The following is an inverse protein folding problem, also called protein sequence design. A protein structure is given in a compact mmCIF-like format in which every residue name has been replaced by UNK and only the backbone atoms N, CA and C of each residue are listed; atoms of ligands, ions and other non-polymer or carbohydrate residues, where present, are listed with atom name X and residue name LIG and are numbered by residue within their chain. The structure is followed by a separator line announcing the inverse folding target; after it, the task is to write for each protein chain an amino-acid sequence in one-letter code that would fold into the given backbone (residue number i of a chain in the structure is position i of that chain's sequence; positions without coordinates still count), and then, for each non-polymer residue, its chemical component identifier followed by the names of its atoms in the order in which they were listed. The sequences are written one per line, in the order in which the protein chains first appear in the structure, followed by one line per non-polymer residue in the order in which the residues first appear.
data_IF_704934786119
#
_entry.id   IF_704934786119
#
_cell.length_a   1.000
_cell.length_b   1.000
_cell.length_c   1.000
_cell.angle_alpha   90.00
_cell.angle_beta   90.00
_cell.angle_gamma   90.00
#
_symmetry.space_group_name_H-M   'P 1'
#
loop_
_entity.id
_entity.type
_entity.pdbx_description
1 polymer ?
#
# COMPACT_ATOMS: atom_id res chain seq x y z
N UNK A 1 -5.66 -20.78 4.62
CA UNK A 1 -6.08 -19.40 5.43
C UNK A 1 -6.89 -20.20 6.84
N UNK A 2 -6.54 -19.37 7.80
CA UNK A 2 -7.19 -19.84 9.02
C UNK A 2 -7.85 -18.01 10.17
N UNK A 3 -9.30 -18.27 10.38
CA UNK A 3 -9.57 -17.17 10.87
C UNK A 3 -10.07 -18.17 12.36
N UNK A 4 -9.58 -17.32 13.27
CA UNK A 4 -10.18 -17.74 15.16
C UNK A 4 -11.52 -16.69 15.24
N UNK A 5 -12.48 -16.74 15.64
CA UNK A 5 -13.35 -15.80 16.29
C UNK A 5 -13.58 -16.16 18.16
N UNK A 6 -13.33 -15.04 18.95
CA UNK A 6 -13.47 -15.39 19.92
C UNK A 6 -14.64 -14.43 20.59
N UNK A 7 -15.51 -14.62 20.38
CA UNK A 7 -17.14 -13.94 20.44
C UNK A 7 -17.11 -13.22 21.76
N UNK A 8 -16.95 -14.08 22.87
CA UNK A 8 -17.11 -13.59 24.33
C UNK A 8 -15.91 -11.97 24.69
N UNK A 9 -14.78 -12.57 24.01
CA UNK A 9 -13.79 -11.35 23.86
C UNK A 9 -14.10 -10.19 23.10
N UNK A 10 -14.42 -10.63 21.96
CA UNK A 10 -14.37 -9.26 20.60
C UNK A 10 -13.38 -9.11 20.05
N UNK A 11 -12.59 -10.83 19.79
CA UNK A 11 -11.22 -10.75 19.27
C UNK A 11 -11.80 -11.04 18.02
N UNK A 12 -10.73 -11.01 17.40
CA UNK A 12 -10.56 -12.37 15.90
C UNK A 12 -8.85 -11.76 15.66
N UNK A 13 -8.56 -13.04 14.79
CA UNK A 13 -7.22 -13.75 14.42
C UNK A 13 -7.39 -14.37 12.84
N UNK A 14 -6.62 -14.00 11.95
CA UNK A 14 -6.56 -14.46 10.73
C UNK A 14 -5.26 -14.20 10.60
N UNK A 15 -4.78 -15.71 9.86
CA UNK A 15 -3.97 -15.93 9.14
C UNK A 15 -4.01 -16.04 7.39
N UNK A 16 -3.07 -15.91 6.68
CA UNK A 16 -2.84 -16.12 5.21
C UNK A 16 -1.39 -16.60 5.30
N UNK A 17 -1.14 -18.44 5.59
CA UNK A 17 -0.13 -18.33 5.37
C UNK A 17 1.12 -17.55 6.19
N UNK A 18 2.00 -17.42 5.56
CA UNK A 18 3.11 -16.83 5.61
C UNK A 18 3.07 -15.29 5.63
N UNK A 19 1.85 -14.89 5.02
CA UNK A 19 1.92 -13.98 3.84
C UNK A 19 1.10 -12.76 4.89
N UNK A 20 0.24 -13.00 5.27
CA UNK A 20 -0.55 -12.10 6.32
C UNK A 20 -0.89 -12.45 7.34
N UNK A 21 -0.94 -11.73 8.40
CA UNK A 21 -1.57 -12.36 9.78
C UNK A 21 -2.07 -11.04 10.66
N UNK A 22 -3.58 -11.04 10.82
CA UNK A 22 -4.49 -9.88 11.64
C UNK A 22 -4.78 -10.06 12.70
N UNK A 23 -5.12 -8.96 13.16
CA UNK A 23 -5.94 -9.57 14.72
C UNK A 23 -6.44 -7.68 14.83
N UNK A 24 -7.62 -7.98 15.60
CA UNK A 24 -8.50 -7.29 15.81
C UNK A 24 -9.18 -7.32 16.90
N UNK A 25 -9.57 -6.47 17.98
CA UNK A 25 -10.24 -6.39 19.14
C UNK A 25 -10.70 -5.71 19.50
N UNK A 26 -12.00 -5.75 20.11
CA UNK A 26 -12.79 -4.50 21.04
C UNK A 26 -12.54 -4.21 22.07
N UNK A 27 -12.81 -3.18 22.55
CA UNK A 27 -12.21 -2.64 24.23
C UNK A 27 -13.13 -0.88 24.41
N UNK A 28 -13.80 -1.35 25.48
CA UNK A 28 -14.19 -0.01 26.22
C UNK A 28 -14.94 0.84 24.61
N UNK A 29 -15.24 -0.15 23.89
CA UNK A 29 -16.43 0.59 23.00
C UNK A 29 -15.12 1.14 22.05
N UNK A 30 -14.31 0.89 21.62
CA UNK A 30 -12.88 1.19 20.62
C UNK A 30 -12.64 0.21 20.09
N UNK A 31 -12.23 -0.33 18.79
CA UNK A 31 -11.43 -0.85 17.83
C UNK A 31 -10.15 -0.98 17.99
N UNK A 32 -9.42 -1.78 18.30
CA UNK A 32 -7.84 -2.08 18.04
C UNK A 32 -7.50 -3.10 17.24
N UNK A 33 -6.54 -2.91 16.12
CA UNK A 33 -6.42 -3.89 14.80
C UNK A 33 -4.84 -3.67 14.18
N UNK A 34 -4.16 -4.56 14.36
CA UNK A 34 -2.90 -4.86 13.62
C UNK A 34 -3.16 -5.53 12.28
N UNK A 35 -2.38 -5.48 11.25
CA UNK A 35 -2.34 -6.23 9.97
C UNK A 35 -0.85 -6.23 9.70
N UNK A 36 -0.33 -7.33 9.35
CA UNK A 36 1.45 -7.77 9.24
C UNK A 36 1.25 -8.30 8.06
N UNK A 37 1.86 -7.84 7.14
CA UNK A 37 2.23 -8.59 5.59
C UNK A 37 3.66 -8.68 5.22
N UNK A 38 4.04 -9.86 4.77
CA UNK A 38 4.96 -9.90 3.87
C UNK A 38 5.61 -10.88 4.62
N UNK A 39 7.25 -10.81 5.17
CA UNK A 39 7.77 -11.07 6.32
C UNK A 39 7.85 -10.89 7.86
N UNK A 40 6.65 -9.71 7.80
CA UNK A 40 6.36 -9.09 9.28
C UNK A 40 5.22 -10.14 9.82
N UNK A 41 4.44 -11.09 9.07
CA UNK A 41 3.36 -11.87 9.32
C UNK A 41 4.01 -13.10 10.37
N UNK A 42 5.14 -13.62 9.50
CA UNK A 42 5.72 -14.79 10.26
C UNK A 42 6.17 -14.79 11.39
N UNK A 43 5.63 -13.84 12.29
CA UNK A 43 6.09 -13.33 13.85
C UNK A 43 4.83 -13.61 14.70
N UNK A 44 4.66 -14.06 15.55
CA UNK A 44 3.97 -13.99 16.92
C UNK A 44 4.27 -12.37 17.01
N UNK A 45 2.63 -11.53 17.14
CA UNK A 45 2.53 -10.34 17.42
C UNK A 45 1.43 -10.49 18.91
N UNK A 46 1.93 -9.34 19.46
CA UNK A 46 0.82 -8.59 20.72
C UNK A 46 -0.93 -8.42 19.98
N UNK A 47 -1.79 -8.46 20.69
CA UNK A 47 -3.08 -8.45 20.51
C UNK A 47 -3.02 -6.71 20.76
N UNK A 48 -3.28 -5.86 19.85
CA UNK A 48 -3.21 -4.74 19.74
C UNK A 48 -4.17 -3.53 20.66
N UNK A 49 -3.17 -3.13 21.89
CA UNK A 49 -3.90 -2.38 23.08
C UNK A 49 -4.64 -1.14 22.46
N UNK A 50 -4.13 -0.23 21.61
CA UNK A 50 -4.28 1.17 21.15
C UNK A 50 -5.33 1.27 20.23
N UNK A 51 -6.31 2.07 20.22
CA UNK A 51 -7.62 2.84 19.45
C UNK A 51 -6.95 3.12 17.93
N UNK A 52 -7.59 2.12 16.84
CA UNK A 52 -6.91 2.49 15.47
C UNK A 52 -6.35 0.97 14.88
N UNK A 53 -6.10 0.98 13.90
CA UNK A 53 -5.45 0.14 12.81
C UNK A 53 -3.85 0.25 12.62
N UNK A 54 -2.69 -0.22 12.46
CA UNK A 54 -2.21 -0.47 12.43
C UNK A 54 -1.30 -1.38 11.17
N UNK A 55 -0.76 -0.87 10.05
CA UNK A 55 -0.49 -1.75 9.11
C UNK A 55 1.18 -1.64 8.99
N UNK A 56 1.50 -3.34 9.07
CA UNK A 56 3.18 -3.49 8.37
C UNK A 56 3.45 -4.05 8.09
N UNK A 57 3.85 -3.83 6.86
CA UNK A 57 4.56 -4.42 5.94
C UNK A 57 6.16 -4.75 5.41
N UNK A 58 6.60 -5.89 5.33
CA UNK A 58 7.94 -5.75 4.53
C UNK A 58 7.99 -6.40 3.80
N UNK A 59 7.77 -6.66 2.31
CA UNK A 59 7.25 -7.18 1.20
C UNK A 59 8.38 -7.46 0.18
N UNK A 60 8.80 -8.10 0.01
CA UNK A 60 9.92 -8.67 -1.37
C UNK A 60 10.36 -7.95 -2.43
N UNK A 61 8.88 -7.40 -3.39
CA UNK A 61 8.76 -6.83 -4.49
C UNK A 61 7.42 -6.29 -3.79
N UNK A 62 7.08 -4.60 -4.48
CA UNK A 62 5.87 -3.92 -4.57
C UNK A 62 5.71 -3.44 -6.18
N UNK A 63 5.08 -4.84 -7.10
CA UNK A 63 4.23 -3.84 -8.21
C UNK A 63 3.10 -2.81 -7.93
N UNK A 64 3.45 -1.72 -7.94
CA UNK A 64 2.21 -0.85 -7.87
C UNK A 64 0.97 -0.54 -8.61
N UNK A 65 0.90 -0.92 -9.85
CA UNK A 65 -0.54 -1.34 -10.64
C UNK A 65 -1.07 -2.83 -10.17
N UNK A 66 -0.81 -3.96 -9.96
CA UNK A 66 -0.82 -4.83 -8.74
C UNK A 66 -1.72 -4.80 -7.47
N UNK A 67 -0.90 -3.92 -6.70
CA UNK A 67 -1.51 -3.63 -5.76
C UNK A 67 -2.38 -2.83 -6.19
N UNK A 68 -2.56 -1.56 -6.67
CA UNK A 68 -4.02 -0.75 -6.88
C UNK A 68 -5.04 -1.55 -7.04
N UNK A 69 -4.80 -2.48 -8.35
CA UNK A 69 -5.95 -3.26 -8.69
C UNK A 69 -6.49 -4.38 -7.57
N UNK A 70 -5.74 -5.17 -6.73
CA UNK A 70 -6.05 -5.53 -5.52
C UNK A 70 -6.79 -5.27 -4.39
N UNK A 71 -6.58 -3.51 -4.16
CA UNK A 71 -6.87 -2.77 -3.01
C UNK A 71 -8.45 -2.21 -3.83
N UNK A 72 -8.60 -2.18 -4.95
CA UNK A 72 -9.43 -1.07 -5.31
C UNK A 72 -10.85 -1.73 -5.01
N UNK A 73 -11.57 -2.66 -4.96
CA UNK A 73 -12.57 -3.19 -4.10
C UNK A 73 -12.67 -3.27 -2.97
N UNK A 74 -11.95 -3.13 -2.53
CA UNK A 74 -11.63 -2.34 -0.79
C UNK A 74 -12.28 -0.62 -0.87
N UNK A 75 -12.08 -0.23 -1.95
CA UNK A 75 -12.18 1.06 -1.56
C UNK A 75 -13.66 1.94 -2.28
N UNK A 76 -14.07 0.96 -3.09
CA UNK A 76 -15.51 0.79 -3.89
C UNK A 76 -16.39 0.36 -2.47
N UNK A 77 -16.47 -0.56 -1.62
CA UNK A 77 -17.26 -1.11 -0.89
C UNK A 77 -17.47 0.00 0.55
N UNK A 78 -18.16 0.56 0.10
CA UNK A 78 -18.65 1.81 1.17
C UNK A 78 -19.57 0.40 1.80
N UNK A 79 -18.80 0.05 3.25
CA UNK A 79 -19.42 -1.14 4.34
C UNK A 79 -21.05 -0.65 3.69
N UNK A 80 -21.78 -1.16 4.24
CA UNK A 80 -22.93 -1.76 4.09
C UNK A 80 -23.29 -0.85 5.74
N UNK A 81 -24.39 0.23 5.55
CA UNK A 81 -24.94 0.96 6.41
C UNK A 81 -24.45 0.84 8.31
N UNK A 82 -24.34 1.71 9.11
CA UNK A 82 -24.67 2.42 10.49
C UNK A 82 -24.30 3.45 10.37
N UNK A 83 -25.53 4.70 10.68
CA UNK A 83 -25.75 5.79 10.98
C UNK A 83 -24.93 5.47 12.98
N UNK A 84 -23.80 6.11 12.43
CA UNK A 84 -22.85 7.11 13.20
C UNK A 84 -22.25 7.98 12.37
N UNK A 85 -22.45 9.48 13.19
CA UNK A 85 -21.62 10.34 12.59
C UNK A 85 -20.16 10.06 12.83
N UNK A 86 -19.63 9.33 11.71
CA UNK A 86 -18.62 8.13 12.00
C UNK A 86 -17.07 8.57 12.27
N UNK A 87 -16.71 8.82 13.02
CA UNK A 87 -15.05 9.07 13.54
C UNK A 87 -14.71 7.78 12.76
N UNK A 88 -13.92 8.19 11.34
CA UNK A 88 -13.12 7.17 11.28
C UNK A 88 -11.96 6.86 12.04
N UNK A 89 -11.79 5.24 12.03
CA UNK A 89 -10.65 4.63 12.77
C UNK A 89 -9.49 5.03 12.13
N UNK A 90 -8.15 5.59 13.39
CA UNK A 90 -7.62 6.04 12.80
C UNK A 90 -6.11 4.84 12.30
N UNK A 91 -5.72 5.36 11.33
CA UNK A 91 -4.84 3.80 10.55
C UNK A 91 -3.56 4.68 10.49
N UNK A 92 -2.77 3.80 10.78
CA UNK A 92 -0.99 4.18 10.66
C UNK A 92 -0.42 3.31 9.70
N UNK A 93 0.54 3.55 9.33
CA UNK A 93 0.93 2.30 8.15
C UNK A 93 2.41 2.95 7.90
N UNK A 94 3.45 1.33 7.78
CA UNK A 94 4.96 1.09 7.54
C UNK A 94 5.00 0.38 6.53
N UNK A 95 5.70 0.32 5.41
CA UNK A 95 5.93 -0.13 4.21
C UNK A 95 7.03 -0.28 4.19
N UNK A 96 8.00 -1.59 3.94
CA UNK A 96 9.23 -1.74 2.92
C UNK A 96 8.96 -2.95 1.99
N UNK A 97 10.32 -2.31 1.06
CA UNK A 97 10.25 -3.04 -0.01
C UNK A 97 11.97 -2.84 -0.55
N UNK A 98 12.67 -3.85 -0.64
CA UNK A 98 14.11 -3.85 -1.41
C UNK A 98 13.51 -3.77 -2.67
N UNK A 99 12.20 -4.03 -3.95
CA UNK A 99 12.43 -3.83 -4.99
C UNK A 99 10.53 -3.16 -5.31
N UNK A 100 10.52 -1.74 -5.83
CA UNK A 100 9.40 -1.50 -6.85
C UNK A 100 9.98 -2.21 -8.01
N UNK A 101 8.56 -2.71 -8.21
CA UNK A 101 8.50 -3.37 -10.13
C UNK A 101 7.70 -2.37 -10.82
N UNK A 102 8.63 -2.63 -12.06
CA UNK A 102 7.89 -1.35 -13.22
C UNK A 102 7.83 -2.46 -14.87
N UNK A 103 7.24 -2.47 -15.29
CA UNK A 103 7.52 -3.96 -16.08
C UNK A 103 8.51 -5.10 -16.01
N UNK A 104 8.50 -5.55 -14.96
CA UNK A 104 9.35 -7.06 -14.72
C UNK A 104 10.81 -6.29 -14.37
N UNK A 105 11.16 -5.25 -14.55
CA UNK A 105 12.41 -4.81 -14.31
C UNK A 105 12.29 -3.82 -12.23
N UNK A 106 13.17 -4.00 -11.97
CA UNK A 106 13.66 -3.24 -10.51
C UNK A 106 13.80 -2.28 -10.30
N UNK A 107 13.30 -1.33 -10.34
CA UNK A 107 13.54 0.10 -10.18
C UNK A 107 14.14 0.53 -8.50
N UNK A 108 14.44 -0.15 -7.95
CA UNK A 108 14.79 0.16 -6.62
C UNK A 108 14.06 -0.05 -5.16
N UNK A 109 14.61 0.17 -4.00
CA UNK A 109 14.04 0.01 -2.86
C UNK A 109 13.23 1.43 -2.71
N UNK A 110 12.06 0.87 -1.71
CA UNK A 110 11.35 1.76 -1.38
C UNK A 110 10.42 1.30 -0.08
N UNK A 111 10.23 2.84 0.58
CA UNK A 111 9.66 2.61 2.18
C UNK A 111 8.72 3.94 2.48
N UNK A 112 7.55 3.36 2.77
CA UNK A 112 6.47 4.32 2.88
C UNK A 112 6.11 4.10 4.41
N UNK A 113 5.89 5.31 5.28
CA UNK A 113 5.43 5.32 6.96
C UNK A 113 4.49 6.90 6.42
N UNK A 114 3.79 6.55 7.56
CA UNK A 114 2.19 7.45 7.41
C UNK A 114 1.01 6.95 8.47
N UNK A 115 0.46 8.03 8.02
CA UNK A 115 -1.03 7.45 8.31
C UNK A 115 -2.23 8.17 7.74
N UNK A 116 -3.74 8.02 8.03
CA UNK A 116 -5.00 8.39 7.45
C UNK A 116 -5.88 8.75 8.90
N UNK A 117 -6.48 10.00 9.16
CA UNK A 117 -7.03 10.35 10.07
C UNK A 117 -7.83 11.41 9.10
N UNK A 118 -9.00 10.96 9.72
CA UNK A 118 -10.34 11.61 9.13
C UNK A 118 -10.22 12.15 7.89
N UNK A 119 -9.54 11.31 6.53
CA UNK A 119 -9.65 11.74 5.05
C UNK A 119 -8.68 12.45 4.87
N UNK A 120 -7.51 12.57 5.92
CA UNK A 120 -6.17 13.35 5.70
C UNK A 120 -5.49 12.16 5.68
N UNK A 121 -4.07 12.21 4.88
CA UNK A 121 -3.09 11.50 4.59
C UNK A 121 -2.02 11.98 4.55
N UNK A 122 -1.13 11.63 5.90
CA UNK A 122 0.67 12.04 5.83
C UNK A 122 1.41 11.21 5.41
N UNK A 123 2.24 10.90 4.82
CA UNK A 123 3.11 9.58 4.38
C UNK A 123 4.46 10.57 4.01
N UNK A 124 5.50 10.01 4.53
CA UNK A 124 6.78 9.73 4.18
C UNK A 124 7.14 9.10 3.29
N UNK A 125 8.48 9.08 2.45
CA UNK A 125 8.67 8.47 1.23
C UNK A 125 10.01 8.46 1.53
N UNK A 126 10.58 7.37 1.48
CA UNK A 126 12.24 7.07 1.58
C UNK A 126 12.55 5.78 0.91
N UNK A 127 13.70 5.61 0.44
CA UNK A 127 14.67 4.93 -0.45
C UNK A 127 15.82 5.80 -1.46
N UNK A 128 16.42 4.76 -2.42
CA UNK A 128 17.28 5.21 -3.22
C UNK A 128 16.56 5.32 -4.79
N UNK A 129 14.76 4.88 -4.68
CA UNK A 129 13.88 5.18 -5.92
C UNK A 129 13.45 6.80 -5.80
N UNK A 130 13.10 7.18 -4.82
CA UNK A 130 12.40 8.55 -4.38
C UNK A 130 12.37 8.66 -2.75
N UNK A 131 12.71 10.02 -2.29
CA UNK A 131 12.61 10.20 -1.37
C UNK A 131 11.77 11.91 -1.04
N UNK A 132 10.98 11.50 0.15
CA UNK A 132 9.96 13.10 -0.23
C UNK A 132 8.75 12.73 1.23
N UNK A 133 7.65 13.10 0.28
CA UNK A 133 6.81 13.64 1.59
C UNK A 133 5.41 13.59 0.32
N UNK A 134 4.27 12.88 0.95
CA UNK A 134 2.43 12.82 -0.32
C UNK A 134 1.72 13.31 1.08
N UNK A 135 0.97 14.15 0.58
CA UNK A 135 -0.51 14.64 1.24
C UNK A 135 -1.46 14.65 0.26
N UNK A 136 -2.67 14.16 1.45
CA UNK A 136 -4.11 13.65 0.27
C UNK A 136 -4.83 14.29 1.79
N UNK A 137 -5.73 15.04 1.08
CA UNK A 137 -7.04 16.05 1.53
C UNK A 137 -8.64 16.25 0.40
N UNK A 138 -9.06 15.33 0.38
CA UNK A 138 -9.76 14.95 -0.47
C UNK A 138 -11.34 16.49 0.08
N UNK A 139 -10.81 16.87 0.60
CA UNK A 139 -11.44 18.41 1.06
C UNK A 139 -10.90 19.52 0.49
N UNK A 140 -9.42 19.46 0.02
CA UNK A 140 -8.68 20.59 -0.54
C UNK A 140 -8.99 21.19 -1.69
N UNK A 141 -9.09 21.91 -2.57
CA UNK A 141 -9.18 22.25 -3.69
C UNK A 141 -8.04 21.62 -4.55
N UNK A 142 -6.85 21.48 -3.84
CA UNK A 142 -5.73 19.95 -4.06
C UNK A 142 -5.65 19.65 -3.44
N UNK A 143 -6.25 18.04 -3.94
CA UNK A 143 -6.19 16.95 -3.03
C UNK A 143 -5.18 16.15 -2.66
N UNK A 144 -4.18 16.51 -3.74
CA UNK A 144 -2.89 15.76 -3.77
C UNK A 144 -1.48 17.12 -3.68
N UNK A 145 -1.12 16.58 -2.69
CA UNK A 145 0.13 17.50 -2.64
C UNK A 145 1.52 16.24 -2.22
N UNK A 146 2.63 16.97 -3.41
CA UNK A 146 3.53 15.70 -3.57
C UNK A 146 5.44 16.87 -3.17
N UNK A 147 5.90 16.64 -1.84
CA UNK A 147 6.85 17.05 -1.74
C UNK A 147 8.02 16.20 -2.48
N UNK A 148 8.97 16.13 -3.78
CA UNK A 148 10.00 15.22 -3.76
C UNK A 148 11.69 16.02 -3.62
N UNK A 149 11.74 15.04 -2.83
CA UNK A 149 13.42 15.80 -2.25
C UNK A 149 14.39 15.04 -3.47
N UNK A 150 14.34 13.54 -3.85
CA UNK A 150 15.02 12.97 -4.91
C UNK A 150 14.16 11.92 -5.29
N UNK A 151 14.69 11.72 -6.98
CA UNK A 151 14.09 10.89 -7.71
C UNK A 151 15.44 10.22 -8.48
N UNK A 152 15.10 8.47 -8.55
CA UNK A 152 16.16 8.36 -9.48
C UNK A 152 15.85 8.40 -11.14
N UNK A 153 16.03 9.56 -11.47
CA UNK A 153 15.68 9.42 -12.75
C UNK A 153 16.38 8.52 -13.78
N UNK A 154 17.60 8.13 -13.91
CA UNK A 154 18.49 7.39 -14.98
C UNK A 154 17.53 6.05 -14.87
N UNK A 155 17.43 5.28 -14.09
CA UNK A 155 16.53 4.02 -14.03
C UNK A 155 15.40 4.09 -14.60
N UNK A 156 14.44 5.34 -14.53
CA UNK A 156 13.45 5.93 -15.06
C UNK A 156 13.17 5.95 -16.59
N UNK A 157 14.46 6.69 -16.79
CA UNK A 157 14.47 7.08 -18.09
C UNK A 157 15.14 5.55 -19.18
N UNK A 158 15.71 5.28 -18.51
CA UNK A 158 16.10 3.99 -19.19
C UNK A 158 15.37 3.11 -19.55
N UNK A 159 13.91 2.79 -18.73
CA UNK A 159 12.81 2.19 -18.99
C UNK A 159 11.88 2.89 -20.43
N UNK A 160 11.68 4.47 -19.88
CA UNK A 160 11.06 4.93 -20.92
C UNK A 160 11.42 4.59 -22.53
N UNK A 161 12.60 4.26 -22.50
CA UNK A 161 13.48 4.27 -23.97
C UNK A 161 13.27 2.76 -24.71
N UNK A 162 12.97 1.92 -23.56
CA UNK A 162 12.84 0.36 -23.85
C UNK A 162 11.22 0.37 -24.56
N UNK A 163 10.27 1.40 -23.70
CA UNK A 163 9.32 1.32 -24.53
C UNK A 163 9.26 1.80 -26.04
N UNK A 164 9.85 3.35 -26.33
CA UNK A 164 10.00 3.61 -27.11
C UNK A 164 10.75 2.57 -28.63
N UNK A 165 11.55 2.20 -28.15
CA UNK A 165 12.33 1.11 -28.93
C UNK A 165 11.21 -0.21 -29.40
N UNK A 166 10.36 -0.72 -28.52
CA UNK A 166 9.62 -1.64 -28.81
C UNK A 166 8.33 -1.06 -29.26
N UNK A 167 7.73 0.17 -29.71
CA UNK A 167 6.52 0.96 -30.28
C UNK A 167 7.52 1.05 -31.82
N UNK A 168 8.80 0.96 -32.06
CA UNK A 168 8.95 1.27 -33.43
C UNK A 168 9.00 0.13 -34.55
N UNK A 169 7.90 0.63 -35.66
CA UNK A 169 7.58 -0.87 -36.53
C UNK A 169 8.96 -1.42 -37.24
N UNK A 170 9.16 -2.46 -37.20
CA UNK A 170 10.24 -3.31 -37.69
C UNK A 170 10.81 -2.80 -39.22
N UNK A 171 12.05 -2.51 -39.58
CA UNK A 171 12.15 -2.27 -40.91
C UNK A 171 11.95 -2.91 -41.82
N UNK A 172 11.53 -4.54 -42.19
CA UNK A 172 10.79 -5.28 -42.91
C UNK A 172 9.92 -5.21 -43.67
N UNK A 173 8.72 -3.83 -43.19
CA UNK A 173 7.76 -3.84 -43.94
C UNK A 173 7.34 -2.99 -44.45
N UNK A 174 8.74 -2.26 -45.27
CA UNK A 174 8.73 -1.42 -45.98
C UNK A 174 9.76 -1.61 -47.41
N UNK A 175 9.60 -3.03 -47.63
CA UNK A 175 10.49 -3.34 -48.86
C UNK A 175 9.68 -4.14 -49.67
N UNK A 176 8.43 -4.32 -49.73
CA UNK A 176 7.50 -4.69 -50.11
C UNK A 176 6.16 -3.92 -51.14
N UNK A 177 6.42 -2.48 -51.62
CA UNK A 177 5.83 -2.25 -52.45
C UNK A 177 7.05 -1.18 -53.53
N UNK A 178 6.87 -2.10 -54.40
CA UNK A 178 7.84 -1.50 -55.63
C UNK A 178 7.12 -2.54 -56.87
#
# INVERSE_FOLDING_TARGET
MTVTADIDSGRIESRLADIASARIQQRNGSMAGSLYLGSKAESAHAWPNQPGITINANIPQLDPLAWQQAITPLMVDEAPTSSSEGTQTPLTFSLTTPCVVYQEECLGSFSANGGVNGGFVDMGLSGNLVTGRLQYNAQSPQPLDMAIEALSLDRLLALANVQHASDAPTPDSLAKSG
#
